data_IF_305720072975
#
_entry.id   IF_305720072975
#
_cell.length_a   1.000
_cell.length_b   1.000
_cell.length_c   1.000
_cell.angle_alpha   90.00
_cell.angle_beta   90.00
_cell.angle_gamma   90.00
#
_symmetry.space_group_name_H-M   'P 1'
#
loop_
_entity.id
_entity.type
_entity.pdbx_description
1 polymer ?
#
# COMPACT_ATOMS: atom_id res chain seq x y z
N UNK A 1 18.34 0.57 12.84
CA UNK A 1 16.90 0.17 12.57
C UNK A 1 16.62 0.79 11.32
N UNK A 2 15.71 0.42 10.54
CA UNK A 2 15.70 1.50 9.49
C UNK A 2 14.16 2.09 10.00
N UNK A 3 13.87 3.37 9.27
CA UNK A 3 12.24 3.67 9.75
C UNK A 3 11.30 3.19 8.56
N UNK A 4 10.42 2.55 8.97
CA UNK A 4 9.22 1.97 8.10
C UNK A 4 8.61 3.40 7.12
N UNK A 5 8.97 3.55 6.41
CA UNK A 5 7.71 4.24 5.38
C UNK A 5 6.16 4.28 5.22
N UNK A 6 6.02 3.80 5.99
CA UNK A 6 4.13 3.73 6.06
C UNK A 6 4.22 4.69 7.60
N UNK A 7 5.07 5.40 7.96
CA UNK A 7 5.48 6.18 9.26
C UNK A 7 5.85 5.45 10.82
N UNK A 8 6.38 4.28 10.71
CA UNK A 8 6.41 3.38 11.72
C UNK A 8 8.03 3.78 11.80
N UNK A 9 8.34 3.68 13.27
CA UNK A 9 9.78 4.00 13.68
C UNK A 9 10.67 2.56 13.72
N UNK A 10 10.20 1.24 13.12
CA UNK A 10 11.33 0.53 12.42
C UNK A 10 10.39 -0.73 11.31
N UNK A 11 10.75 -0.54 10.49
CA UNK A 11 10.88 -1.20 9.42
C UNK A 11 10.61 -3.40 9.92
N UNK A 12 11.14 -3.44 10.09
CA UNK A 12 11.19 -4.88 10.42
C UNK A 12 10.24 -5.42 11.19
N UNK A 13 10.03 -4.33 12.70
CA UNK A 13 8.76 -4.64 13.64
C UNK A 13 7.34 -4.23 12.67
N UNK A 14 7.51 -3.12 11.59
CA UNK A 14 6.11 -2.59 11.26
C UNK A 14 5.73 -3.14 9.98
N UNK A 15 6.05 -2.81 8.59
CA UNK A 15 5.69 -3.77 7.62
C UNK A 15 6.67 -4.87 7.10
N UNK A 16 7.89 -5.07 7.42
CA UNK A 16 8.73 -5.64 7.31
C UNK A 16 8.31 -7.32 7.86
N UNK A 17 7.37 -7.54 8.76
CA UNK A 17 6.94 -8.58 9.34
C UNK A 17 6.08 -9.43 7.74
N UNK A 18 5.07 -8.41 7.08
CA UNK A 18 4.39 -8.65 6.53
C UNK A 18 4.75 -9.14 5.05
N UNK A 19 5.78 -8.11 4.89
CA UNK A 19 6.55 -8.79 3.62
C UNK A 19 7.08 -9.92 3.71
N UNK A 20 7.56 -10.45 4.70
CA UNK A 20 8.35 -11.88 5.67
C UNK A 20 7.17 -12.72 5.76
N UNK A 21 5.83 -12.79 5.31
CA UNK A 21 4.82 -13.60 4.99
C UNK A 21 3.78 -13.37 6.47
N UNK A 22 3.86 -12.78 7.37
CA UNK A 22 2.76 -12.31 8.54
C UNK A 22 1.58 -11.94 7.91
N UNK A 23 0.22 -12.45 8.29
CA UNK A 23 -0.87 -11.49 7.94
C UNK A 23 -1.13 -10.36 8.48
N UNK A 24 -1.65 -9.68 7.07
CA UNK A 24 -1.78 -8.39 7.66
C UNK A 24 -3.48 -8.28 8.80
N UNK A 25 -3.32 -7.76 10.08
CA UNK A 25 -4.39 -8.02 10.93
C UNK A 25 -5.97 -7.17 10.37
N UNK A 26 -5.96 -6.38 9.65
CA UNK A 26 -6.34 -5.03 9.50
C UNK A 26 -6.56 -4.65 7.73
N UNK A 27 -7.16 -4.13 7.47
CA UNK A 27 -7.70 -3.59 6.01
C UNK A 27 -6.29 -2.46 6.29
N UNK A 28 -6.81 -1.71 7.03
CA UNK A 28 -5.45 -0.54 7.53
C UNK A 28 -3.77 -0.71 7.23
N UNK A 29 -3.58 -2.52 8.10
CA UNK A 29 -2.14 -2.41 7.57
C UNK A 29 -2.02 -3.15 6.70
N UNK A 30 -2.77 -3.79 5.50
CA UNK A 30 -2.57 -4.20 4.31
C UNK A 30 -2.25 -3.14 3.53
N UNK A 31 -3.24 -1.98 3.79
CA UNK A 31 -2.65 -0.65 3.08
C UNK A 31 -1.45 0.14 3.67
N UNK A 32 -0.94 0.11 4.74
CA UNK A 32 0.47 0.33 4.58
C UNK A 32 1.21 -0.25 4.72
N UNK A 33 1.12 -1.80 4.60
CA UNK A 33 2.41 -2.34 3.92
C UNK A 33 2.74 -3.00 2.06
N UNK A 34 1.22 -2.56 1.66
CA UNK A 34 1.46 -2.13 -0.10
C UNK A 34 1.62 -0.73 -0.23
N UNK A 35 1.82 0.29 0.36
CA UNK A 35 2.25 1.56 0.39
C UNK A 35 3.81 1.75 0.68
N UNK A 36 4.27 0.48 1.72
CA UNK A 36 5.70 0.49 1.86
C UNK A 36 6.32 -0.64 0.32
N UNK A 37 5.70 -1.43 0.31
CA UNK A 37 5.88 -2.16 -1.01
C UNK A 37 6.34 -1.68 -2.14
N UNK A 38 5.61 -0.53 -2.66
CA UNK A 38 5.88 0.63 -3.59
C UNK A 38 7.44 1.43 -2.79
N UNK A 39 7.29 1.73 -2.33
CA UNK A 39 8.49 2.61 -2.09
C UNK A 39 9.88 1.48 -2.02
N UNK A 40 9.55 0.52 -1.84
CA UNK A 40 10.86 -0.76 -1.76
C UNK A 40 10.93 -1.35 -3.02
N UNK A 41 10.31 -1.04 -4.33
CA UNK A 41 10.09 -2.08 -5.35
C UNK A 41 9.29 -3.40 -5.32
N UNK A 42 8.75 -3.69 -3.79
CA UNK A 42 8.42 -5.29 -3.59
C UNK A 42 7.20 -5.73 -4.84
N UNK A 43 7.20 -6.28 -5.95
CA UNK A 43 6.50 -6.17 -6.76
C UNK A 43 5.62 -7.88 -6.57
N UNK A 44 6.51 -8.53 -5.87
CA UNK A 44 5.41 -9.88 -5.74
C UNK A 44 5.08 -9.53 -4.68
N UNK A 45 5.21 -8.28 -3.42
CA UNK A 45 4.34 -8.66 -2.06
C UNK A 45 2.96 -7.90 -3.12
N UNK A 46 3.26 -6.74 -3.70
CA UNK A 46 2.10 -6.18 -3.96
C UNK A 46 1.19 -7.21 -5.22
N UNK A 47 1.61 -7.99 -5.96
CA UNK A 47 0.70 -8.54 -6.46
C UNK A 47 0.26 -10.17 -5.55
N UNK A 48 0.83 -10.43 -4.46
CA UNK A 48 0.39 -11.75 -3.91
C UNK A 48 -0.55 -11.05 -3.05
N UNK A 49 -0.57 -9.58 -2.68
CA UNK A 49 -1.59 -8.91 -2.01
C UNK A 49 -2.65 -8.13 -2.56
N UNK A 50 -2.44 -8.50 -3.86
CA UNK A 50 -3.36 -7.72 -4.83
C UNK A 50 -5.38 -9.18 -4.59
N UNK A 51 -6.53 -8.89 -4.93
CA UNK A 51 -7.22 -9.24 -4.77
C UNK A 51 -7.50 -10.37 -6.16
N UNK A 52 -7.58 -11.64 -6.41
CA UNK A 52 -7.53 -12.36 -7.65
C UNK A 52 -8.61 -11.99 -8.80
N UNK A 53 -9.58 -11.73 -8.26
CA UNK A 53 -10.42 -10.92 -9.64
C UNK A 53 -10.03 -9.62 -10.24
N UNK A 54 -9.04 -9.07 -9.51
CA UNK A 54 -8.68 -7.23 -9.93
C UNK A 54 -7.14 -7.06 -9.83
N UNK A 55 -6.30 -8.31 -9.71
CA UNK A 55 -5.38 -8.39 -10.21
C UNK A 55 -4.45 -8.24 -11.16
N UNK A 56 -3.87 -7.05 -12.02
CA UNK A 56 -3.38 -7.23 -13.04
C UNK A 56 -2.08 -8.39 -13.45
N UNK A 57 -1.93 -8.75 -14.55
CA UNK A 57 -0.96 -9.65 -14.93
C UNK A 57 0.37 -9.40 -14.50
N UNK A 58 0.55 -8.07 -14.80
CA UNK A 58 2.11 -7.67 -14.32
C UNK A 58 1.87 -6.32 -13.74
N UNK A 59 3.02 -5.73 -12.84
CA UNK A 59 3.03 -4.49 -12.25
C UNK A 59 4.41 -3.98 -12.52
N UNK A 60 4.39 -2.99 -13.79
CA UNK A 60 5.76 -2.66 -13.94
C UNK A 60 6.26 -1.63 -12.93
N UNK A 61 7.07 -1.38 -11.97
CA UNK A 61 7.36 -0.44 -11.55
C UNK A 61 8.60 0.16 -12.06
N UNK A 62 9.39 -0.43 -13.12
CA UNK A 62 10.31 0.02 -13.64
C UNK A 62 10.15 1.18 -14.46
N UNK A 63 9.24 0.76 -15.01
CA UNK A 63 8.82 2.24 -16.17
C UNK A 63 9.67 3.76 -15.64
N UNK A 64 9.87 4.08 -16.43
CA UNK A 64 10.52 5.55 -16.46
C UNK A 64 9.92 6.97 -15.31
N UNK A 65 8.46 6.85 -15.58
CA UNK A 65 7.24 7.42 -14.37
C UNK A 65 7.72 7.00 -13.17
N UNK A 66 7.56 5.85 -12.87
CA UNK A 66 7.61 5.02 -11.67
C UNK A 66 9.40 5.07 -11.15
N UNK A 67 10.14 4.76 -11.92
CA UNK A 67 11.94 4.92 -11.43
C UNK A 67 12.05 6.42 -11.46
N UNK A 68 11.49 7.56 -11.23
CA UNK A 68 11.91 9.28 -11.14
C UNK A 68 10.88 9.23 -9.74
N UNK A 69 10.12 8.25 -9.72
CA UNK A 69 8.76 8.59 -8.59
C UNK A 69 9.36 8.70 -6.88
N UNK A 70 9.79 9.79 -5.89
CA UNK A 70 10.10 9.35 -4.97
C UNK A 70 8.61 9.72 -3.34
N UNK A 71 8.47 8.55 -2.75
CA UNK A 71 7.57 8.28 -2.37
C UNK A 71 8.36 9.48 -0.61
N UNK A 72 7.40 10.09 -0.14
CA UNK A 72 7.49 11.23 0.80
C UNK A 72 7.17 10.73 1.97
N UNK A 73 5.78 10.15 2.04
CA UNK A 73 5.36 9.89 3.21
C UNK A 73 3.61 9.15 3.14
N UNK A 74 2.93 8.55 4.08
CA UNK A 74 1.44 8.49 4.11
C UNK A 74 0.98 8.49 5.06
N UNK A 75 -0.70 9.21 5.06
CA UNK A 75 -1.22 9.58 6.05
C UNK A 75 -2.72 8.58 6.02
N UNK A 76 -2.82 7.64 6.71
CA UNK A 76 -4.49 7.02 6.64
C UNK A 76 -5.14 8.02 7.29
N UNK A 77 -6.62 8.43 6.46
CA UNK A 77 -7.63 9.29 7.25
C UNK A 77 -8.57 8.59 8.33
N UNK A 78 -8.46 7.39 7.52
CA UNK A 78 -10.37 6.67 8.15
C UNK A 78 -9.76 5.29 7.59
N UNK A 79 -10.33 4.35 8.75
CA UNK A 79 -10.11 2.79 8.10
C UNK A 79 -11.37 2.50 8.59
N UNK A 80 -12.03 1.46 7.94
CA UNK A 80 -13.14 0.54 8.24
C UNK A 80 -13.33 -1.18 7.89
N UNK A 81 -13.82 -1.53 8.83
CA UNK A 81 -13.89 -3.33 8.37
C UNK A 81 -15.03 -3.68 8.89
N UNK A 82 -16.10 -4.37 8.51
CA UNK A 82 -17.06 -5.18 8.67
C UNK A 82 -17.53 -6.39 7.56
N UNK A 83 -16.70 -7.16 8.59
CA UNK A 83 -16.73 -9.04 8.11
C UNK A 83 -15.87 -8.77 7.65
N UNK A 84 -16.19 -9.40 6.02
CA UNK A 84 -14.86 -9.50 5.40
C UNK A 84 -14.98 -8.84 4.41
N UNK A 85 -15.25 -7.73 4.93
CA UNK A 85 -14.88 -6.42 3.70
C UNK A 85 -14.41 -5.36 4.83
N UNK A 86 -13.46 -4.23 3.83
CA UNK A 86 -12.80 -3.32 4.29
C UNK A 86 -12.44 -2.15 3.43
N UNK A 87 -12.38 -0.72 4.10
CA UNK A 87 -11.52 0.47 3.10
C UNK A 87 -11.29 0.55 4.09
N UNK A 88 -10.01 1.96 3.08
CA UNK A 88 -8.75 2.43 3.95
C UNK A 88 -8.96 4.35 3.08
N UNK A 89 -9.02 5.14 3.45
CA UNK A 89 -9.02 6.69 2.99
C UNK A 89 -7.59 6.80 3.22
N UNK A 90 -6.77 6.95 2.19
CA UNK A 90 -5.59 7.92 2.82
C UNK A 90 -5.18 8.74 1.74
N UNK A 91 -4.08 9.51 2.30
CA UNK A 91 -3.38 10.37 1.49
C UNK A 91 -1.50 10.04 1.07
N UNK A 92 -1.49 9.34 0.06
CA UNK A 92 0.21 9.42 -0.31
C UNK A 92 0.88 10.64 -0.65
N UNK A 93 2.35 10.96 0.26
CA UNK A 93 2.78 12.44 -0.78
C UNK A 93 3.90 11.81 -1.23
N UNK A 94 4.18 12.11 -2.66
CA UNK A 94 5.45 11.86 -3.77
C UNK A 94 5.84 12.92 -4.27
N UNK A 95 6.75 12.75 -5.04
CA UNK A 95 7.30 13.83 -6.09
C UNK A 95 8.13 12.70 -7.38
N UNK A 96 8.03 13.62 -8.78
CA UNK A 96 7.77 12.87 -9.87
C UNK A 96 9.24 13.52 -10.03
N UNK A 97 10.68 12.89 -10.22
CA UNK A 97 11.94 13.95 -10.65
C UNK A 97 11.99 15.04 -9.81
N UNK A 98 12.53 16.29 -10.16
CA UNK A 98 12.57 17.68 -9.50
C UNK A 98 11.15 18.47 -9.63
N UNK A 99 10.15 18.05 -9.82
CA UNK A 99 8.92 18.54 -9.82
C UNK A 99 8.36 18.74 -8.25
N UNK A 100 7.45 19.67 -8.24
CA UNK A 100 7.11 19.96 -6.85
C UNK A 100 6.62 18.62 -5.74
N UNK A 101 6.27 18.51 -4.78
CA UNK A 101 5.47 17.29 -4.31
C UNK A 101 4.12 16.69 -4.54
N UNK A 102 3.55 16.21 -4.90
CA UNK A 102 2.20 15.85 -5.24
C UNK A 102 1.58 15.13 -3.95
N UNK A 103 0.37 15.00 -3.81
CA UNK A 103 -0.91 14.08 -3.31
C UNK A 103 -1.79 13.48 -3.79
N UNK A 104 -1.93 12.52 -3.44
CA UNK A 104 -2.53 11.09 -3.92
C UNK A 104 -3.57 10.75 -2.81
N UNK A 105 -4.86 11.23 -3.05
CA UNK A 105 -5.93 11.42 -1.74
C UNK A 105 -7.03 9.99 -2.72
N UNK A 106 -6.88 8.96 -2.00
CA UNK A 106 -7.21 7.56 -2.29
C UNK A 106 -7.68 7.11 -1.13
N UNK A 107 -9.62 6.57 -1.38
CA UNK A 107 -9.98 5.33 -0.97
C UNK A 107 -9.84 3.86 -1.58
N UNK A 108 -9.57 3.00 -0.77
CA UNK A 108 -9.42 1.64 -1.55
C UNK A 108 -10.20 0.52 -0.91
N UNK A 109 -10.53 0.18 -1.17
CA UNK A 109 -11.15 -1.74 -1.04
C UNK A 109 -10.59 -2.61 -0.78
N UNK A 110 -10.87 -3.49 0.24
CA UNK A 110 -10.29 -4.48 0.37
C UNK A 110 -11.24 -5.58 0.67
N UNK A 111 -10.88 -6.50 0.97
CA UNK A 111 -11.76 -8.19 0.80
C UNK A 111 -10.79 -9.21 1.65
N UNK A 112 -11.31 -9.74 2.31
CA UNK A 112 -10.76 -10.70 3.33
C UNK A 112 -11.14 -11.93 2.49
N UNK A 113 -10.43 -13.03 2.29
CA UNK A 113 -10.27 -14.48 1.93
C UNK A 113 -9.46 -15.56 2.58
N UNK A 114 -10.18 -16.32 3.02
CA UNK A 114 -9.56 -17.54 4.45
C UNK A 114 -8.69 -17.05 4.96
N UNK A 115 -9.38 -15.69 6.13
CA UNK A 115 -8.07 -15.19 6.85
C UNK A 115 -7.28 -13.87 6.36
N UNK A 116 -7.07 -14.18 4.84
CA UNK A 116 -6.15 -12.75 4.14
C UNK A 116 -6.74 -11.71 3.72
N UNK A 117 -6.34 -10.69 4.09
CA UNK A 117 -6.68 -9.36 3.43
C UNK A 117 -6.23 -9.40 1.77
N UNK A 118 -7.08 -8.53 0.74
CA UNK A 118 -6.61 -8.21 -0.30
C UNK A 118 -6.99 -6.85 -0.93
N UNK A 119 -6.20 -6.47 -1.50
CA UNK A 119 -6.83 -5.12 -2.11
C UNK A 119 -7.78 -5.23 -3.08
N UNK A 120 -8.67 -4.82 -2.87
CA UNK A 120 -9.55 -4.96 -4.50
C UNK A 120 -9.31 -3.83 -5.84
N UNK A 121 -9.46 -2.61 -5.42
CA UNK A 121 -9.77 -1.36 -6.21
C UNK A 121 -9.50 -0.28 -5.25
N UNK A 122 -9.53 0.90 -5.66
CA UNK A 122 -9.24 1.83 -5.24
C UNK A 122 -9.87 3.56 -5.73
N UNK A 123 -10.90 4.39 -5.39
CA UNK A 123 -10.69 5.48 -6.16
C UNK A 123 -10.50 6.96 -5.84
N UNK A 124 -10.02 7.67 -6.66
CA UNK A 124 -9.26 9.15 -6.21
C UNK A 124 -10.51 9.95 -5.29
N UNK A 125 -10.26 10.57 -4.21
CA UNK A 125 -11.39 11.01 -3.30
C UNK A 125 -10.44 13.17 -3.79
N UNK A 126 -11.82 13.50 -4.24
CA UNK A 126 -11.59 15.06 -4.36
C UNK A 126 -11.29 15.91 -3.14
#
# INVERSE_FOLDING_TARGET
MMPCPCGGKDYAMCCGRFHAGALAPSPEWLMRSRYTAYVRGDQQYLLATWHPSTRPAALDLDDAAQATMRWLGLTVKAAREDGDWGEVEFIARFRVGGQSAQRLHERSRFERLDGRWYYVDGVFVR
#
